data_IF_542650470070
#
_entry.id   IF_542650470070
#
_cell.length_a   1.000
_cell.length_b   1.000
_cell.length_c   1.000
_cell.angle_alpha   90.00
_cell.angle_beta   90.00
_cell.angle_gamma   90.00
#
_symmetry.space_group_name_H-M   'P 1'
#
loop_
_entity.id
_entity.type
_entity.pdbx_description
1 polymer ?
#
# COMPACT_ATOMS: atom_id res chain seq x y z
N UNK A 1 24.62 18.34 -1.09
CA UNK A 1 23.93 17.00 -1.79
C UNK A 1 22.86 17.02 -1.71
N UNK A 2 21.94 16.89 -2.39
CA UNK A 2 20.43 16.44 -2.82
C UNK A 2 19.84 15.35 -1.40
N UNK A 3 19.01 16.67 -0.80
CA UNK A 3 18.10 15.73 -0.14
C UNK A 3 17.64 14.34 -0.46
N UNK A 4 17.73 13.55 0.09
CA UNK A 4 17.22 12.00 0.15
C UNK A 4 15.52 11.53 0.57
N UNK A 5 14.88 11.52 -0.49
CA UNK A 5 13.37 10.86 0.37
C UNK A 5 13.35 9.75 -0.07
N UNK A 6 12.46 8.93 1.19
CA UNK A 6 11.95 7.62 0.71
C UNK A 6 10.31 7.59 0.04
N UNK A 7 10.13 6.99 -1.19
CA UNK A 7 8.83 7.04 -0.86
C UNK A 7 7.86 6.16 -0.75
N UNK A 8 7.18 5.64 0.02
CA UNK A 8 5.91 4.72 -0.12
C UNK A 8 5.06 4.68 -1.30
N UNK A 9 6.09 3.37 -2.49
CA UNK A 9 5.56 3.19 -3.65
C UNK A 9 4.70 2.13 -4.09
N UNK A 10 3.60 2.07 -4.19
CA UNK A 10 2.78 1.16 -4.88
C UNK A 10 2.46 0.59 -6.10
N UNK A 11 3.33 1.90 -6.98
CA UNK A 11 3.00 1.28 -8.62
C UNK A 11 2.01 2.22 -9.17
N UNK A 12 0.77 2.94 -7.72
CA UNK A 12 -0.33 3.50 -8.24
C UNK A 12 -0.09 4.95 -8.96
N UNK A 13 -1.45 5.25 -9.17
CA UNK A 13 -1.43 6.90 -9.75
C UNK A 13 -0.51 7.94 -8.85
N UNK A 14 -0.86 8.19 -7.81
CA UNK A 14 -0.53 8.98 -6.48
C UNK A 14 0.55 8.67 -6.26
N UNK A 15 1.18 7.66 -5.95
CA UNK A 15 2.85 7.46 -5.97
C UNK A 15 3.73 7.43 -6.92
N UNK A 16 3.19 7.09 -8.21
CA UNK A 16 3.63 7.38 -9.45
C UNK A 16 4.56 9.04 -9.43
N UNK A 17 2.83 10.02 -9.75
CA UNK A 17 3.13 11.40 -9.27
C UNK A 17 4.07 12.02 -8.22
N UNK A 18 4.13 11.30 -6.83
CA UNK A 18 4.90 11.65 -5.87
C UNK A 18 6.36 11.10 -6.24
N UNK A 19 6.78 10.62 -6.80
CA UNK A 19 7.95 9.94 -7.37
C UNK A 19 8.48 10.69 -7.66
N UNK A 20 7.91 11.37 -9.57
CA UNK A 20 8.37 12.43 -10.81
C UNK A 20 8.24 13.65 -10.51
N UNK A 21 7.09 13.94 -9.32
CA UNK A 21 7.28 15.41 -8.35
C UNK A 21 8.03 16.16 -7.79
N UNK A 22 8.57 14.85 -6.85
CA UNK A 22 10.24 15.34 -5.96
C UNK A 22 10.90 14.85 -6.62
N UNK A 23 11.65 13.84 -7.67
CA UNK A 23 12.62 14.02 -8.51
C UNK A 23 12.71 15.29 -9.37
N UNK A 24 11.91 15.48 -9.91
CA UNK A 24 11.93 16.58 -10.96
C UNK A 24 11.70 18.12 -10.65
N UNK A 25 10.68 18.40 -9.52
CA UNK A 25 9.96 19.60 -9.21
C UNK A 25 11.39 20.15 -8.21
N UNK A 26 11.29 19.42 -7.08
CA UNK A 26 11.93 19.33 -5.46
C UNK A 26 13.24 18.62 -5.78
N UNK A 27 13.69 18.51 -6.83
CA UNK A 27 15.05 18.00 -6.99
C UNK A 27 15.92 16.84 -5.47
N UNK A 28 14.76 16.13 -5.01
CA UNK A 28 15.67 14.91 -4.80
C UNK A 28 15.85 13.88 -4.78
N UNK A 29 16.47 13.57 -4.14
CA UNK A 29 17.19 11.92 -4.16
C UNK A 29 16.02 10.95 -3.68
N UNK A 30 14.87 10.94 -5.14
CA UNK A 30 13.98 9.83 -4.28
C UNK A 30 14.60 7.97 -4.45
N UNK A 31 14.59 7.73 -3.01
CA UNK A 31 14.27 6.24 -3.09
C UNK A 31 12.94 5.56 -2.94
N UNK A 32 12.51 4.94 -3.91
CA UNK A 32 11.07 4.20 -4.08
C UNK A 32 10.80 3.21 -3.24
N UNK A 33 10.24 2.49 -1.96
CA UNK A 33 10.28 1.34 -1.45
C UNK A 33 8.70 0.88 -1.54
N UNK A 34 8.74 -0.75 -1.88
CA UNK A 34 7.77 -1.13 -1.93
C UNK A 34 7.63 -2.21 -0.83
N UNK A 35 6.85 -2.24 0.27
CA UNK A 35 6.65 -3.27 1.65
C UNK A 35 5.18 -4.24 1.09
N UNK A 36 6.07 -5.02 0.65
CA UNK A 36 5.32 -6.41 0.37
C UNK A 36 4.73 -7.57 1.73
N UNK A 37 3.27 -7.04 1.50
CA UNK A 37 2.81 -7.53 2.60
C UNK A 37 2.07 -8.87 1.96
N UNK A 38 1.98 -9.41 1.26
CA UNK A 38 1.72 -10.35 0.23
C UNK A 38 0.38 -10.53 -0.90
N UNK A 39 0.33 -8.84 -1.06
CA UNK A 39 -0.65 -8.33 -2.29
C UNK A 39 -0.19 -8.53 -3.70
N UNK A 40 1.11 -8.68 -3.89
CA UNK A 40 1.57 -8.32 -5.04
C UNK A 40 2.27 -9.57 -5.89
N UNK A 41 1.65 -9.60 -6.76
CA UNK A 41 2.83 -11.01 -7.67
C UNK A 41 3.85 -10.37 -8.32
N UNK A 42 4.77 -11.62 -8.50
CA UNK A 42 5.78 -11.25 -8.95
C UNK A 42 5.97 -10.11 -10.37
N UNK A 43 5.45 -10.55 -11.22
CA UNK A 43 5.07 -9.54 -12.27
C UNK A 43 5.03 -8.29 -12.22
N UNK A 44 4.05 -7.59 -11.03
CA UNK A 44 3.95 -6.45 -9.97
C UNK A 44 4.77 -5.68 -10.02
N UNK A 45 5.14 -6.70 -9.17
CA UNK A 45 6.98 -6.14 -8.58
C UNK A 45 8.01 -5.89 -9.47
N UNK A 46 8.09 -6.46 -10.58
CA UNK A 46 8.90 -6.28 -11.78
C UNK A 46 8.62 -5.06 -12.16
N UNK A 47 7.31 -4.61 -12.84
CA UNK A 47 6.36 -3.87 -13.30
C UNK A 47 6.75 -2.45 -12.75
N UNK A 48 6.78 -2.60 -11.04
CA UNK A 48 6.83 -1.32 -10.19
C UNK A 48 8.11 -1.12 -10.56
N UNK A 49 9.05 -1.36 -10.05
CA UNK A 49 10.88 -1.43 -10.20
C UNK A 49 10.56 -0.45 -11.47
N UNK A 50 10.68 -1.34 -12.45
CA UNK A 50 10.62 -0.33 -13.96
C UNK A 50 10.25 1.31 -13.56
N UNK A 51 8.49 0.93 -13.54
CA UNK A 51 7.91 1.98 -13.40
C UNK A 51 8.74 3.22 -12.45
N UNK A 52 9.27 2.56 -11.37
CA UNK A 52 10.07 3.81 -10.54
C UNK A 52 11.06 4.72 -10.94
N UNK A 53 11.90 3.74 -11.47
CA UNK A 53 12.67 4.07 -12.44
C UNK A 53 12.34 5.24 -13.49
N UNK A 54 11.93 4.85 -14.49
CA UNK A 54 11.07 5.78 -15.74
C UNK A 54 10.37 7.08 -14.87
N UNK A 55 10.10 7.01 -13.62
CA UNK A 55 9.45 8.12 -12.99
C UNK A 55 10.49 8.79 -12.77
N UNK A 56 11.88 8.51 -12.15
CA UNK A 56 13.08 9.17 -11.86
C UNK A 56 13.11 8.77 -10.10
N UNK A 57 12.96 7.67 -9.95
CA UNK A 57 13.67 7.57 -8.74
C UNK A 57 15.15 6.69 -8.81
N UNK A 58 16.22 7.49 -8.25
CA UNK A 58 17.37 7.09 -7.95
C UNK A 58 17.53 5.38 -7.67
N UNK A 59 16.57 4.54 -6.25
CA UNK A 59 17.19 3.38 -6.24
C UNK A 59 15.23 3.11 -6.04
N UNK A 60 15.22 1.44 -6.44
CA UNK A 60 14.12 1.10 -6.05
C UNK A 60 14.48 -0.27 -4.89
N UNK A 61 13.10 0.05 -3.55
CA UNK A 61 13.16 -1.41 -3.15
C UNK A 61 12.11 -1.97 -2.91
N UNK A 62 11.85 -3.86 -3.18
CA UNK A 62 10.90 -4.25 -2.58
C UNK A 62 11.45 -5.22 -1.01
N UNK A 63 10.74 -4.37 -0.11
CA UNK A 63 10.71 -4.96 1.11
C UNK A 63 9.51 -6.25 1.60
N UNK A 64 10.06 -7.55 1.20
CA UNK A 64 9.09 -8.49 1.94
C UNK A 64 8.47 -8.89 3.69
N UNK A 65 7.75 -8.15 3.97
CA UNK A 65 7.47 -8.09 5.11
C UNK A 65 6.54 -9.39 5.18
N UNK A 66 6.16 -10.26 4.60
CA UNK A 66 5.15 -10.98 5.20
C UNK A 66 4.83 -12.19 5.72
N UNK A 67 6.46 -12.64 6.15
CA UNK A 67 6.89 -13.43 7.21
C UNK A 67 6.51 -12.76 8.98
N UNK A 68 7.32 -11.09 8.67
CA UNK A 68 7.07 -10.60 9.93
C UNK A 68 5.56 -10.29 10.21
N UNK A 69 4.39 -10.03 8.96
CA UNK A 69 3.61 -9.85 9.21
C UNK A 69 2.52 -10.70 9.61
N UNK A 70 2.78 -12.24 8.97
CA UNK A 70 2.66 -13.15 10.03
C UNK A 70 2.32 -13.27 11.38
N UNK A 71 4.06 -13.40 11.69
CA UNK A 71 4.56 -13.53 12.94
C UNK A 71 4.08 -12.70 13.94
N UNK A 72 4.11 -11.34 13.70
CA UNK A 72 3.66 -10.41 14.55
C UNK A 72 2.54 -9.78 14.86
N UNK A 73 1.65 -9.99 13.81
CA UNK A 73 0.23 -9.66 13.20
C UNK A 73 -1.32 -10.35 13.49
N UNK A 74 -0.84 -11.43 12.38
CA UNK A 74 -1.65 -12.02 11.74
C UNK A 74 -2.15 -13.24 12.24
N UNK A 75 -0.96 -14.25 13.38
CA UNK A 75 -1.28 -14.97 14.36
C UNK A 75 -1.99 -14.89 15.31
N UNK A 76 -1.51 -13.74 16.23
CA UNK A 76 -2.40 -12.78 17.19
C UNK A 76 -3.62 -12.44 16.91
N UNK A 77 -4.34 -11.96 16.09
CA UNK A 77 -5.36 -11.25 15.60
C UNK A 77 -6.21 -13.05 15.50
N UNK A 78 -5.75 -13.98 15.01
CA UNK A 78 -6.29 -15.45 14.82
C UNK A 78 -6.48 -16.01 16.31
N UNK A 79 -5.29 -15.64 17.49
CA UNK A 79 -5.26 -16.14 18.69
C UNK A 79 -6.68 -15.43 19.69
N UNK A 80 -6.63 -14.07 19.52
CA UNK A 80 -7.79 -13.20 19.63
C UNK A 80 -9.07 -13.61 19.08
N UNK A 81 -9.38 -13.99 17.98
CA UNK A 81 -10.24 -13.92 17.06
C UNK A 81 -11.04 -12.67 17.32
N UNK A 82 -10.13 -11.84 16.51
CA UNK A 82 -10.02 -10.45 16.53
C UNK A 82 -11.18 -10.01 14.82
N UNK A 83 -12.02 -9.06 15.35
CA UNK A 83 -13.15 -8.82 14.38
C UNK A 83 -13.88 -7.46 15.17
N UNK A 84 -13.32 -6.85 13.87
CA UNK A 84 -14.19 -5.15 14.04
C UNK A 84 -15.70 -5.23 14.02
N UNK A 85 -16.57 -4.82 14.91
CA UNK A 85 -17.75 -5.03 15.01
C UNK A 85 -17.93 -6.32 14.73
N UNK A 86 -17.53 -7.35 15.30
CA UNK A 86 -17.88 -9.00 15.24
C UNK A 86 -18.03 -9.37 13.45
N UNK A 87 -17.40 -8.11 12.60
CA UNK A 87 -17.69 -8.41 11.37
C UNK A 87 -16.53 -8.88 10.14
N UNK A 88 -15.31 -7.63 10.67
CA UNK A 88 -14.74 -7.54 9.90
C UNK A 88 -13.00 -7.51 10.20
N UNK A 89 -12.30 -8.50 9.51
CA UNK A 89 -11.04 -9.12 10.04
C UNK A 89 -9.94 -7.93 10.45
N UNK A 90 -10.15 -6.58 10.16
CA UNK A 90 -8.98 -5.74 9.88
C UNK A 90 -7.78 -6.34 8.96
N UNK A 91 -7.77 -6.76 7.99
CA UNK A 91 -7.17 -7.08 6.94
C UNK A 91 -6.03 -5.56 6.79
N UNK A 92 -7.22 -4.52 5.82
CA UNK A 92 -6.20 -3.12 5.81
C UNK A 92 -5.23 -2.93 6.69
N UNK A 93 -6.03 -2.59 7.63
CA UNK A 93 -5.64 -1.52 9.09
C UNK A 93 -4.26 -1.73 9.69
N UNK A 94 -4.37 -3.47 9.87
CA UNK A 94 -2.94 -4.38 10.09
C UNK A 94 -1.72 -3.97 9.05
N UNK A 95 -2.27 -4.34 7.82
CA UNK A 95 -1.04 -4.36 7.04
C UNK A 95 -0.16 -3.35 7.05
N UNK A 96 -1.40 -1.97 7.17
CA UNK A 96 -0.76 -0.64 6.52
C UNK A 96 0.24 -0.27 8.14
N UNK A 97 0.04 -0.50 9.08
CA UNK A 97 1.29 -0.63 9.84
C UNK A 97 2.40 -1.52 9.35
N UNK A 98 2.36 -2.24 9.17
CA UNK A 98 3.43 -2.94 8.95
C UNK A 98 4.58 -2.70 7.58
N UNK A 99 3.67 -1.89 6.50
CA UNK A 99 3.94 -1.75 5.79
C UNK A 99 5.14 -0.06 6.27
N UNK A 100 3.87 1.08 7.10
CA UNK A 100 5.05 1.94 7.58
C UNK A 100 5.82 1.46 8.21
N UNK A 101 5.57 0.49 9.03
CA UNK A 101 7.00 -0.49 10.07
C UNK A 101 8.09 -0.11 8.41
N UNK A 102 8.30 -0.95 7.58
CA UNK A 102 9.17 -0.89 6.64
C UNK A 102 9.95 -0.02 5.60
N UNK A 103 9.09 1.29 5.66
CA UNK A 103 9.70 2.32 5.35
C UNK A 103 10.00 3.07 6.02
N UNK A 104 9.82 3.01 7.26
CA UNK A 104 10.23 3.82 8.75
C UNK A 104 11.86 3.14 8.72
N UNK A 105 11.60 1.88 8.70
CA UNK A 105 13.38 1.21 9.24
C UNK A 105 13.74 1.48 8.03
N UNK A 106 13.73 1.50 6.85
CA UNK A 106 14.61 1.75 5.19
C UNK A 106 14.92 3.38 5.03
N UNK A 107 14.05 3.96 5.45
CA UNK A 107 14.44 5.72 5.82
C UNK A 107 15.31 5.73 6.65
N UNK A 108 14.88 5.46 8.15
CA UNK A 108 16.27 5.67 8.66
C UNK A 108 17.72 4.65 8.75
N UNK A 109 17.96 3.89 7.96
CA UNK A 109 18.55 3.06 7.18
C UNK A 109 19.90 3.70 6.35
N UNK A 110 19.02 4.67 5.16
CA UNK A 110 19.99 5.05 4.12
C UNK A 110 20.05 6.40 4.62
N UNK A 111 19.81 7.02 6.08
CA UNK A 111 19.87 8.50 6.38
C UNK A 111 18.74 9.23 5.42
N UNK A 112 17.78 9.00 5.58
CA UNK A 112 16.59 9.99 4.33
C UNK A 112 16.58 11.19 5.31
N UNK A 113 16.21 12.09 4.41
CA UNK A 113 16.21 13.70 5.20
C UNK A 113 14.44 13.68 5.07
N UNK A 114 13.36 12.99 4.29
CA UNK A 114 11.95 12.63 3.94
C UNK A 114 11.77 11.91 4.57
N UNK A 115 9.98 11.27 4.53
CA UNK A 115 9.57 9.56 3.75
C UNK A 115 8.12 10.79 3.25
N UNK A 116 7.38 10.23 2.23
CA UNK A 116 6.63 10.43 1.46
C UNK A 116 5.72 9.53 1.20
N UNK A 117 3.82 9.34 1.12
CA UNK A 117 3.40 8.50 0.65
C UNK A 117 2.12 8.64 0.39
N UNK A 118 1.41 8.45 -0.42
CA UNK A 118 0.61 8.97 -1.27
C UNK A 118 -0.85 9.00 -0.99
N UNK A 119 -1.49 9.13 0.61
CA UNK A 119 -2.28 8.82 0.98
C UNK A 119 -3.38 9.63 0.75
N UNK A 120 -4.28 9.72 0.84
CA UNK A 120 -5.06 10.86 0.67
C UNK A 120 -5.89 11.51 1.99
N UNK A 121 -6.78 12.75 1.81
CA UNK A 121 -6.49 13.59 2.87
C UNK A 121 -8.39 12.91 4.12
N UNK A 122 -8.63 11.83 3.19
CA UNK A 122 -10.12 11.48 3.51
C UNK A 122 -9.92 10.08 4.21
N UNK A 123 -8.85 9.30 4.28
CA UNK A 123 -9.01 8.02 4.29
C UNK A 123 -8.38 7.68 5.60
N UNK A 124 -8.20 6.85 6.78
CA UNK A 124 -7.69 6.38 7.50
C UNK A 124 -6.18 5.80 7.41
N UNK A 125 -5.83 5.98 6.01
CA UNK A 125 -4.69 5.45 6.12
C UNK A 125 -3.30 6.39 6.08
N UNK A 126 -3.45 7.67 5.99
CA UNK A 126 -2.55 9.18 6.46
C UNK A 126 -2.49 8.71 7.80
N UNK A 127 -3.46 8.46 8.42
CA UNK A 127 -2.93 8.36 10.40
C UNK A 127 -2.32 7.45 10.51
N UNK A 128 -2.55 6.34 9.72
CA UNK A 128 -1.64 4.96 10.57
C UNK A 128 -0.11 5.06 9.31
N UNK A 129 0.24 5.85 8.66
CA UNK A 129 1.56 6.41 8.11
C UNK A 129 1.98 7.19 9.11
N UNK A 130 1.14 8.27 9.04
CA UNK A 130 1.51 9.43 9.96
C UNK A 130 2.39 9.11 11.24
N UNK A 131 1.48 8.62 12.03
CA UNK A 131 1.74 8.07 13.73
C UNK A 131 2.35 7.24 13.56
N UNK A 132 2.84 6.02 12.34
CA UNK A 132 4.23 5.47 12.78
C UNK A 132 5.53 5.80 12.28
N UNK A 133 5.54 6.71 11.64
CA UNK A 133 6.75 7.83 10.78
C UNK A 133 7.46 8.63 12.07
N UNK A 134 5.89 9.33 12.85
CA UNK A 134 6.53 10.26 14.07
C UNK A 134 6.93 9.37 15.18
N UNK A 135 6.75 8.41 15.50
CA UNK A 135 7.13 7.39 16.34
C UNK A 135 8.73 6.88 16.14
N UNK A 136 8.45 6.30 14.80
CA UNK A 136 9.56 5.38 14.18
C UNK A 136 10.57 6.66 13.81
N UNK A 137 10.47 7.55 13.15
CA UNK A 137 11.15 8.41 12.51
C UNK A 137 10.94 10.13 12.83
N UNK A 138 11.33 10.07 14.15
CA UNK A 138 10.80 11.02 14.36
C UNK A 138 11.37 12.86 14.01
N UNK A 139 12.51 12.46 13.53
CA UNK A 139 13.74 13.63 13.07
C UNK A 139 13.07 13.69 11.04
N UNK A 140 12.49 13.08 11.00
CA UNK A 140 12.56 12.56 9.04
C UNK A 140 11.13 13.69 9.12
N UNK A 141 11.03 14.26 7.58
CA UNK A 141 10.35 15.07 7.75
C UNK A 141 8.77 14.33 7.09
N UNK A 142 7.70 14.61 6.87
CA UNK A 142 6.49 14.03 6.23
C UNK A 142 5.90 14.63 5.08
N UNK A 143 6.17 13.97 4.17
CA UNK A 143 5.44 14.84 2.79
C UNK A 143 4.46 13.50 2.26
N UNK A 144 3.36 14.55 2.20
CA UNK A 144 2.07 14.08 1.89
C UNK A 144 1.35 14.88 0.30
N UNK A 145 1.98 14.73 -0.60
CA UNK A 145 1.51 15.65 -1.57
C UNK A 145 0.13 15.47 -2.42
N UNK A 146 -0.58 14.65 -2.54
CA UNK A 146 -1.87 14.25 -3.05
C UNK A 146 -2.91 14.78 -2.13
N UNK A 147 -2.27 15.23 -0.33
CA UNK A 147 -3.12 15.56 0.64
C UNK A 147 -2.86 17.03 0.92
N UNK A 148 -1.36 17.19 0.56
CA UNK A 148 -1.19 19.20 1.04
C UNK A 148 -1.45 19.87 -0.14
N UNK A 149 -1.92 19.17 -1.57
CA UNK A 149 -2.01 20.00 -2.38
C UNK A 149 -3.38 19.95 -3.09
N UNK A 150 -4.43 19.09 -2.59
CA UNK A 150 -5.50 18.90 -2.68
C UNK A 150 -5.21 18.10 -4.37
N UNK A 151 -5.14 17.42 -4.69
CA UNK A 151 -4.71 17.10 -6.09
C UNK A 151 -5.89 16.49 -6.51
N UNK A 152 -6.31 16.86 -7.97
CA UNK A 152 -7.02 16.10 -9.03
C UNK A 152 -6.22 15.01 -9.47
N UNK A 153 -7.04 13.61 -9.33
CA UNK A 153 -6.69 12.47 -10.64
C UNK A 153 -6.47 13.09 -11.62
N UNK A 154 -6.92 13.94 -12.73
CA UNK A 154 -6.63 14.63 -13.89
C UNK A 154 -5.75 15.09 -13.82
N UNK A 155 -4.96 16.10 -12.79
CA UNK A 155 -4.11 16.89 -12.84
C UNK A 155 -2.62 15.88 -12.55
N UNK A 156 -2.91 14.67 -11.85
CA UNK A 156 -1.63 13.45 -11.81
C UNK A 156 -1.53 12.71 -12.75
N UNK A 157 -2.70 12.38 -13.58
CA UNK A 157 -3.02 11.65 -14.65
C UNK A 157 -2.01 13.11 -15.77
N UNK A 158 -2.21 13.88 -16.34
CA UNK A 158 -1.64 15.02 -17.44
C UNK A 158 -0.44 15.73 -16.82
N UNK A 159 0.03 15.91 -15.37
CA UNK A 159 1.18 15.82 -15.37
C UNK A 159 2.39 15.02 -15.62
N UNK A 160 1.87 13.03 -15.56
CA UNK A 160 2.72 12.49 -15.68
C UNK A 160 2.94 12.26 -17.33
N UNK A 161 1.82 12.47 -17.98
CA UNK A 161 1.84 12.67 -19.25
C UNK A 161 2.81 13.28 -20.76
N UNK A 162 2.85 14.93 -19.60
CA UNK A 162 3.42 15.77 -19.93
C UNK A 162 5.18 15.59 -20.05
N UNK A 163 4.93 14.90 -18.52
CA UNK A 163 6.55 14.30 -18.73
C UNK A 163 6.32 13.32 -19.00
N UNK A 164 6.46 12.60 -20.35
CA UNK A 164 6.67 11.16 -20.44
C UNK A 164 6.22 10.01 -19.88
N UNK A 165 5.63 10.23 -18.99
CA UNK A 165 5.22 8.56 -18.52
C UNK A 165 3.54 8.37 -18.51
N UNK A 166 3.42 7.37 -19.91
CA UNK A 166 2.04 7.05 -19.84
C UNK A 166 2.14 5.86 -19.38
N UNK A 167 1.30 5.40 -18.51
CA UNK A 167 0.34 4.37 -17.75
C UNK A 167 -0.58 4.23 -18.23
N UNK A 168 -1.53 3.24 -17.52
CA UNK A 168 -2.93 3.40 -17.71
C UNK A 168 -3.23 2.66 -16.32
N UNK A 169 -3.61 4.15 -16.44
CA UNK A 169 -3.98 4.72 -14.73
C UNK A 169 -6.11 4.29 -15.02
N UNK A 170 -6.10 4.08 -15.71
CA UNK A 170 -7.64 3.39 -15.92
C UNK A 170 -8.48 3.85 -14.82
N UNK A 171 -9.58 4.19 -14.72
CA UNK A 171 -10.82 4.10 -14.32
C UNK A 171 -10.87 3.10 -13.36
N UNK A 172 -10.80 2.33 -12.47
CA UNK A 172 -11.07 0.81 -12.13
C UNK A 172 -11.85 1.69 -11.58
N UNK A 173 -13.20 0.51 -11.85
CA UNK A 173 -14.53 1.59 -11.00
C UNK A 173 -14.38 1.09 -9.60
N UNK A 174 -13.54 0.29 -8.85
CA UNK A 174 -13.24 0.15 -7.77
C UNK A 174 -11.53 0.20 -7.34
N UNK A 175 -10.99 0.74 -6.11
CA UNK A 175 -9.97 0.61 -5.52
C UNK A 175 -9.87 -0.73 -4.71
N UNK A 176 -8.66 -1.14 -4.90
CA UNK A 176 -8.66 -2.46 -4.38
C UNK A 176 -7.32 -2.57 -3.28
N UNK A 177 -7.49 -2.90 -1.68
CA UNK A 177 -6.39 -3.33 -1.23
C UNK A 177 -6.18 -4.82 -0.94
N UNK A 178 -4.98 -4.82 -1.83
CA UNK A 178 -5.55 -7.23 -1.22
C UNK A 178 -3.52 -6.89 -0.72
N UNK A 179 -3.52 -7.82 0.48
CA UNK A 179 -2.80 -8.25 1.13
C UNK A 179 -3.01 -9.96 1.52
N UNK A 180 -2.02 -10.57 2.23
CA UNK A 180 -1.86 -11.82 2.29
C UNK A 180 -3.30 -12.25 3.78
N UNK A 181 -3.43 -10.67 3.88
CA UNK A 181 -4.82 -11.65 5.01
C UNK A 181 -6.00 -11.20 4.89
N UNK A 182 -6.64 -10.43 3.52
CA UNK A 182 -7.94 -10.14 2.92
C UNK A 182 -7.46 -9.42 1.76
N UNK A 183 -8.78 -9.38 0.79
CA UNK A 183 -9.09 -7.89 -0.18
C UNK A 183 -9.83 -6.91 0.06
N UNK A 184 -9.82 -5.63 0.39
CA UNK A 184 -10.73 -4.60 0.48
C UNK A 184 -11.29 -4.25 -0.84
N UNK A 185 -12.18 -3.81 -1.14
CA UNK A 185 -12.79 -3.66 -2.59
C UNK A 185 -13.68 -2.11 -1.84
N UNK A 186 -13.29 -1.02 -2.73
CA UNK A 186 -14.13 0.23 -2.50
C UNK A 186 -14.29 1.08 -3.36
N UNK A 187 -15.40 2.09 -3.50
CA UNK A 187 -15.54 3.05 -4.89
C UNK A 187 -16.96 2.66 -5.54
N UNK A 188 -17.00 2.79 -6.94
CA UNK A 188 -18.09 2.43 -7.37
C UNK A 188 -19.39 2.43 -6.86
N UNK A 189 -20.09 2.03 -7.24
CA UNK A 189 -21.40 1.83 -6.67
C UNK A 189 -21.72 2.00 -5.44
N UNK A 190 -20.73 0.80 -4.55
CA UNK A 190 -20.19 0.72 -3.22
C UNK A 190 -20.71 2.02 -2.12
N UNK A 191 -21.50 3.19 -2.74
CA UNK A 191 -21.81 3.95 -1.85
C UNK A 191 -23.23 4.09 -1.65
N UNK A 192 -24.02 3.32 -1.69
CA UNK A 192 -25.17 2.95 -1.51
C UNK A 192 -25.29 1.33 -1.00
N UNK A 193 -25.69 1.53 0.67
CA UNK A 193 -25.61 -0.07 1.28
C UNK A 193 -26.83 0.02 1.22
N UNK A 194 -27.59 -0.35 -0.08
CA UNK A 194 -28.61 -1.23 -0.57
C UNK A 194 -28.48 -2.34 -1.58
N UNK A 195 -27.34 -1.84 -2.30
CA UNK A 195 -26.52 -2.56 -3.48
C UNK A 195 -25.51 -3.29 -3.01
N UNK A 196 -25.80 -4.57 -3.60
CA UNK A 196 -24.70 -5.49 -3.27
C UNK A 196 -23.51 -5.36 -4.24
N UNK A 197 -22.17 -5.69 -3.60
CA UNK A 197 -20.91 -6.02 -4.89
C UNK A 197 -21.26 -6.79 -6.13
N UNK A 198 -21.45 -6.08 -7.23
CA UNK A 198 -21.34 -7.04 -8.72
C UNK A 198 -20.71 -8.31 -8.68
N UNK A 199 -20.60 -9.00 -9.30
CA UNK A 199 -19.49 -10.20 -9.10
C UNK A 199 -18.28 -9.79 -10.48
N UNK A 200 -18.47 -8.38 -11.52
CA UNK A 200 -17.52 -8.30 -12.28
C UNK A 200 -16.51 -7.42 -10.88
N UNK A 201 -16.59 -7.26 -9.85
CA UNK A 201 -15.81 -6.11 -8.85
C UNK A 201 -14.56 -7.15 -8.47
N UNK A 202 -15.25 -8.45 -7.99
CA UNK A 202 -14.36 -9.46 -7.30
C UNK A 202 -13.13 -9.83 -8.24
N UNK A 203 -11.70 -9.55 -7.57
CA UNK A 203 -10.37 -9.66 -8.36
C UNK A 203 -10.52 -11.29 -8.26
N UNK A 204 -10.61 -12.04 -7.62
CA UNK A 204 -10.92 -13.61 -7.35
C UNK A 204 -11.87 -14.26 -7.95
N UNK A 205 -12.52 -14.28 -8.34
CA UNK A 205 -13.65 -15.60 -9.26
C UNK A 205 -13.97 -17.21 -8.53
N UNK A 206 -15.05 -17.55 -8.22
CA UNK A 206 -15.00 -18.81 -7.52
C UNK A 206 -14.58 -19.55 -8.92
N UNK A 207 -13.32 -20.70 -8.60
CA UNK A 207 -13.19 -21.73 -9.18
C UNK A 207 -13.50 -23.30 -8.93
N UNK A 208 -13.84 -23.02 -7.98
CA UNK A 208 -14.59 -24.48 -7.26
C UNK A 208 -15.94 -24.61 -6.99
N UNK A 209 -16.75 -25.41 -6.74
CA UNK A 209 -18.44 -25.51 -6.43
C UNK A 209 -18.32 -26.54 -5.24
N UNK A 210 -19.14 -26.74 -4.78
CA UNK A 210 -19.26 -28.70 -3.54
C UNK A 210 -19.03 -28.15 -2.55
N UNK A 211 -18.72 -29.21 -1.58
CA UNK A 211 -18.26 -29.51 -0.41
C UNK A 211 -17.28 -29.75 -0.48
N UNK A 212 -16.31 -29.24 0.94
CA UNK A 212 -15.18 -29.88 1.12
C UNK A 212 -15.03 -30.07 2.52
N UNK A 213 -14.34 -31.39 3.56
CA UNK A 213 -14.11 -31.32 4.69
C UNK A 213 -12.77 -30.76 4.64
N UNK A 214 -11.96 -29.83 5.39
CA UNK A 214 -10.37 -29.03 5.73
C UNK A 214 -11.01 -29.84 7.47
N UNK A 215 -9.98 -30.32 7.73
CA UNK A 215 -9.27 -30.05 8.81
C UNK A 215 -8.37 -29.60 9.43
N UNK A 216 -8.15 -28.64 9.55
CA UNK A 216 -7.25 -27.45 10.50
C UNK A 216 -6.83 -28.07 12.14
N UNK A 217 -5.71 -28.11 12.50
CA UNK A 217 -5.37 -28.36 13.71
C UNK A 217 -4.16 -26.98 14.19
N UNK A 218 -4.96 -26.90 15.45
CA UNK A 218 -4.39 -25.79 16.27
C UNK A 218 -3.41 -26.13 17.57
N UNK A 219 -2.13 -26.05 17.74
CA UNK A 219 -1.32 -26.34 18.80
C UNK A 219 -0.94 -24.77 19.57
N UNK A 220 -1.70 -24.64 20.92
CA UNK A 220 -1.52 -23.56 21.37
C UNK A 220 -1.98 -22.52 20.80
N UNK A 221 -3.14 -22.57 20.06
CA UNK A 221 -3.52 -21.40 19.64
C UNK A 221 -3.07 -20.82 17.93
N UNK A 222 -1.89 -21.48 17.38
CA UNK A 222 -1.15 -21.73 15.91
C UNK A 222 -1.04 -22.41 15.06
N UNK A 223 -1.94 -22.19 14.01
CA UNK A 223 -2.51 -23.90 13.02
C UNK A 223 -0.83 -24.26 12.85
N UNK A 224 -1.19 -25.54 13.15
CA UNK A 224 -0.57 -26.66 13.18
C UNK A 224 -0.12 -27.37 11.54
N UNK A 225 -1.31 -28.27 11.23
CA UNK A 225 -1.66 -29.22 10.09
C UNK A 225 -3.22 -28.94 9.45
#
# INVERSE_FOLDING_TARGET
MKKKVVVAFSGGLDTSFTVMYLAKEKGYEVYAACANTGGFSEEQLKQNEENAYKLGATKYVTIDVTKEYYEKSLKYMVFGNVLRNGTYPISVSSERIFQALAIARYANEIGADAIAHGSTGAGNDQIRFDMTFLVLAPNVEIITLTRDMALSRDYEINYLKEHGFEADFTKLKYSYNVGLWGTSICGGEILDSTQGLPESAYLKQVTKTGSEELRLEFKSGEIHA
#
